data_IF_020836114041
#
_entry.id   IF_020836114041
#
_cell.length_a   1.000
_cell.length_b   1.000
_cell.length_c   1.000
_cell.angle_alpha   90.00
_cell.angle_beta   90.00
_cell.angle_gamma   90.00
#
_symmetry.space_group_name_H-M   'P 1'
#
loop_
_entity.id
_entity.type
_entity.pdbx_description
1 polymer ?
#
# COMPACT_ATOMS: atom_id res chain seq x y z
N UNK A 1 -23.67 -15.18 4.74
CA UNK A 1 -22.19 -15.67 4.67
C UNK A 1 -21.65 -14.70 4.16
N UNK A 2 -20.54 -13.73 4.73
CA UNK A 2 -20.31 -12.59 4.28
C UNK A 2 -19.88 -12.61 2.82
N UNK A 3 -20.14 -12.43 1.79
CA UNK A 3 -19.57 -12.72 0.41
C UNK A 3 -18.43 -11.13 -0.05
N UNK A 4 -17.68 -10.93 1.40
CA UNK A 4 -17.36 -9.44 1.20
C UNK A 4 -15.68 -9.74 1.15
N UNK A 5 -15.49 -10.64 1.48
CA UNK A 5 -14.02 -11.50 2.04
C UNK A 5 -12.95 -11.39 0.43
N UNK A 6 -13.85 -12.27 -0.47
CA UNK A 6 -13.65 -12.41 -1.80
C UNK A 6 -12.81 -11.58 -2.79
N UNK A 7 -13.08 -9.97 -2.23
CA UNK A 7 -12.96 -8.85 -3.59
C UNK A 7 -11.57 -8.36 -3.44
N UNK A 8 -11.08 -8.38 -2.00
CA UNK A 8 -10.17 -7.65 -1.36
C UNK A 8 -8.86 -9.00 -2.04
N UNK A 9 -8.87 -10.06 -1.37
CA UNK A 9 -7.88 -10.68 -2.01
C UNK A 9 -7.14 -10.67 -3.43
N UNK A 10 -8.48 -10.26 -4.55
CA UNK A 10 -8.18 -10.71 -5.91
C UNK A 10 -7.34 -9.26 -6.52
N UNK A 11 -7.52 -8.25 -5.86
CA UNK A 11 -6.90 -7.26 -6.00
C UNK A 11 -4.84 -7.19 -6.00
N UNK A 12 -4.56 -8.49 -4.93
CA UNK A 12 -3.04 -8.59 -4.28
C UNK A 12 -2.55 -9.99 -5.00
N UNK A 13 -3.24 -10.48 -5.46
CA UNK A 13 -3.28 -12.30 -5.78
C UNK A 13 -2.03 -11.78 -6.64
N UNK A 14 -2.32 -11.11 -7.87
CA UNK A 14 -1.23 -10.59 -8.47
C UNK A 14 0.29 -10.30 -8.21
N UNK A 15 0.42 -10.51 -6.67
CA UNK A 15 1.88 -10.09 -6.67
C UNK A 15 2.76 -11.46 -5.91
N UNK A 16 3.98 -10.93 -6.50
CA UNK A 16 4.70 -12.42 -6.83
C UNK A 16 4.94 -12.55 -5.17
N UNK A 17 5.32 -13.89 -4.90
CA UNK A 17 5.77 -13.76 -3.36
C UNK A 17 7.47 -14.03 -3.40
N UNK A 18 8.30 -12.96 -3.27
CA UNK A 18 9.63 -13.20 -3.23
C UNK A 18 10.26 -14.18 -2.67
N UNK A 19 9.63 -14.95 -1.56
CA UNK A 19 9.86 -15.43 -0.68
C UNK A 19 10.24 -17.16 -0.89
N UNK A 20 11.54 -17.63 -0.46
CA UNK A 20 11.15 -19.39 -0.89
C UNK A 20 10.31 -20.14 0.01
N UNK A 21 9.46 -20.07 -1.08
CA UNK A 21 8.23 -21.56 -0.58
C UNK A 21 8.75 -22.11 0.50
N UNK A 22 9.20 -23.68 0.35
CA UNK A 22 9.84 -24.22 1.43
C UNK A 22 10.10 -23.82 2.81
N UNK A 23 10.34 -22.33 3.16
CA UNK A 23 10.47 -21.78 4.26
C UNK A 23 9.27 -20.69 4.64
N UNK A 24 8.22 -20.62 4.01
CA UNK A 24 6.78 -19.97 4.21
C UNK A 24 6.10 -20.55 5.07
N UNK A 25 5.80 -19.79 6.52
CA UNK A 25 4.98 -20.45 7.39
C UNK A 25 3.77 -19.45 7.30
N UNK A 26 3.66 -17.75 7.00
CA UNK A 26 2.38 -16.90 6.72
C UNK A 26 2.23 -17.11 5.71
N UNK A 27 1.08 -16.84 5.32
CA UNK A 27 0.36 -16.14 4.08
C UNK A 27 0.87 -15.00 3.64
N UNK A 28 1.60 -14.62 2.33
CA UNK A 28 2.01 -13.22 2.08
C UNK A 28 0.54 -12.02 1.96
N UNK A 29 -0.67 -12.68 1.42
CA UNK A 29 -1.42 -11.83 1.87
C UNK A 29 -1.96 -10.97 3.34
N UNK A 30 -1.66 -12.29 4.14
CA UNK A 30 -2.35 -12.41 5.62
C UNK A 30 -1.52 -11.06 6.43
N UNK A 31 0.24 -11.34 5.84
CA UNK A 31 1.13 -10.02 6.06
C UNK A 31 0.71 -8.74 5.38
N UNK A 32 0.13 -8.95 3.99
CA UNK A 32 0.04 -7.76 3.57
C UNK A 32 -0.95 -7.16 4.51
N UNK A 33 -2.33 -7.67 4.56
CA UNK A 33 -3.49 -7.20 5.05
C UNK A 33 -3.04 -6.68 6.46
N UNK A 34 -2.35 -7.66 7.64
CA UNK A 34 -1.97 -6.92 8.70
C UNK A 34 -1.16 -5.20 8.56
N UNK A 35 0.24 -5.65 8.11
CA UNK A 35 0.61 -4.10 7.99
C UNK A 35 -0.14 -3.21 6.92
N UNK A 36 -1.02 -3.40 6.59
CA UNK A 36 -1.63 -2.14 5.80
C UNK A 36 -3.00 -1.70 6.78
N UNK A 37 -3.36 -2.81 7.85
CA UNK A 37 -4.75 -2.51 8.92
C UNK A 37 -3.79 -1.90 9.69
N UNK A 38 -2.81 -2.80 10.28
CA UNK A 38 -2.41 -1.75 11.06
C UNK A 38 -1.80 -0.27 10.84
N UNK A 39 -1.12 0.24 9.52
CA UNK A 39 -0.33 1.20 9.54
C UNK A 39 -1.76 2.63 9.49
N UNK A 40 -2.84 2.30 8.61
CA UNK A 40 -4.36 2.93 8.63
C UNK A 40 -4.74 3.08 10.12
N UNK A 41 -5.01 2.15 11.02
CA UNK A 41 -4.55 2.30 12.31
C UNK A 41 -4.12 3.40 12.86
N UNK A 42 -2.87 3.97 12.44
CA UNK A 42 -2.09 4.73 12.82
C UNK A 42 -0.87 4.01 13.42
N UNK A 43 -0.17 2.85 13.53
CA UNK A 43 1.10 2.29 13.48
C UNK A 43 1.99 2.58 13.07
N UNK A 44 3.57 2.96 13.51
CA UNK A 44 3.88 3.49 12.79
C UNK A 44 5.53 2.47 12.55
N UNK A 45 5.43 1.31 13.10
CA UNK A 45 7.01 0.78 13.84
C UNK A 45 6.46 -0.70 13.34
N UNK A 46 7.31 -1.44 13.08
CA UNK A 46 7.10 -3.07 12.92
C UNK A 46 6.54 -3.29 14.25
N UNK A 47 7.13 -3.39 15.54
CA UNK A 47 6.65 -3.64 16.93
C UNK A 47 5.55 -3.32 16.78
N UNK A 48 4.90 -2.20 16.97
CA UNK A 48 3.50 -1.24 16.89
C UNK A 48 2.43 -2.48 16.20
N UNK A 49 3.05 -2.99 14.56
CA UNK A 49 2.10 -3.55 13.63
C UNK A 49 1.76 -5.12 14.56
N UNK A 50 3.03 -5.72 14.93
CA UNK A 50 3.21 -7.01 15.67
C UNK A 50 2.12 -6.50 17.18
N UNK A 51 1.93 -5.64 17.77
CA UNK A 51 0.89 -5.35 19.33
C UNK A 51 -0.38 -5.57 18.51
N UNK A 52 -0.63 -4.63 17.39
CA UNK A 52 -1.70 -4.42 16.71
C UNK A 52 -2.24 -6.13 16.42
N UNK A 53 -1.86 -6.71 16.06
CA UNK A 53 -1.61 -7.97 15.25
C UNK A 53 -2.17 -8.68 16.25
N UNK A 54 -1.67 -9.02 17.78
CA UNK A 54 -2.20 -9.35 18.77
C UNK A 54 -3.47 -8.84 19.30
N UNK A 55 -4.03 -7.69 19.78
CA UNK A 55 -4.71 -6.85 20.05
C UNK A 55 -5.64 -6.73 19.38
N UNK A 56 -5.48 -7.10 17.86
CA UNK A 56 -6.62 -7.14 17.04
C UNK A 56 -7.03 -8.70 16.02
N UNK A 57 -6.56 -9.69 17.11
CA UNK A 57 -6.40 -10.80 16.08
C UNK A 57 -7.88 -11.38 15.77
N UNK A 58 -8.91 -11.11 16.61
CA UNK A 58 -10.47 -11.20 16.43
C UNK A 58 -11.20 -10.83 15.34
N UNK A 59 -10.36 -9.63 14.96
CA UNK A 59 -10.76 -8.71 14.27
C UNK A 59 -10.13 -9.18 12.62
N UNK A 60 -9.04 -9.26 12.51
CA UNK A 60 -8.06 -9.58 11.87
C UNK A 60 -8.84 -11.17 10.88
N UNK A 61 -9.17 -12.14 11.83
CA UNK A 61 -9.74 -13.33 11.84
C UNK A 61 -10.56 -13.42 10.71
N UNK A 62 -11.58 -12.04 10.96
CA UNK A 62 -12.95 -11.70 10.03
C UNK A 62 -12.47 -11.67 8.56
N UNK A 63 -11.15 -11.45 8.31
CA UNK A 63 -10.99 -11.04 6.82
C UNK A 63 -9.56 -12.21 6.36
N UNK A 64 -8.64 -12.60 6.99
CA UNK A 64 -7.68 -13.28 7.05
C UNK A 64 -7.56 -14.61 7.79
N UNK A 65 -7.10 -15.59 7.37
CA UNK A 65 -7.15 -16.59 8.39
C UNK A 65 -5.91 -16.46 9.55
N UNK A 66 -4.30 -16.32 9.19
CA UNK A 66 -3.49 -16.55 9.95
C UNK A 66 -3.49 -17.16 11.11
N UNK A 67 -3.32 -18.68 10.11
CA UNK A 67 -3.58 -19.54 10.56
C UNK A 67 -2.35 -20.53 11.72
N UNK A 68 -1.30 -19.61 11.51
CA UNK A 68 0.15 -19.62 12.47
C UNK A 68 0.52 -18.23 13.21
N UNK A 69 -0.75 -17.81 13.45
CA UNK A 69 -0.77 -16.56 14.62
C UNK A 69 -0.01 -15.31 13.96
N UNK A 70 0.23 -14.76 14.87
CA UNK A 70 0.91 -12.87 14.32
C UNK A 70 2.17 -13.58 13.86
N UNK A 71 2.36 -12.65 12.59
CA UNK A 71 4.12 -13.02 12.41
C UNK A 71 5.04 -11.98 13.75
N UNK A 72 5.80 -12.38 13.74
CA UNK A 72 7.44 -11.54 14.57
C UNK A 72 7.11 -10.23 13.47
N UNK A 73 7.17 -9.26 14.22
CA UNK A 73 7.96 -7.80 13.26
C UNK A 73 9.22 -8.11 12.58
N UNK A 74 10.42 -8.79 12.92
CA UNK A 74 10.74 -9.04 12.07
C UNK A 74 10.56 -9.95 10.63
N UNK A 75 9.84 -10.38 10.82
CA UNK A 75 9.09 -12.02 9.43
C UNK A 75 8.39 -10.66 9.04
N UNK A 76 7.69 -9.57 9.85
CA UNK A 76 6.81 -8.47 8.89
C UNK A 76 7.50 -7.37 7.96
N UNK A 77 8.91 -6.95 8.14
CA UNK A 77 9.62 -5.82 8.11
C UNK A 77 10.17 -6.99 6.75
N UNK A 78 10.81 -7.89 7.31
CA UNK A 78 11.61 -8.90 5.98
C UNK A 78 10.73 -9.38 4.94
N UNK A 79 9.67 -9.54 5.02
CA UNK A 79 8.53 -9.78 3.90
C UNK A 79 8.43 -8.44 3.44
N UNK A 80 7.76 -7.41 3.98
CA UNK A 80 7.28 -6.55 3.31
C UNK A 80 8.37 -5.40 2.91
N UNK A 81 9.77 -5.62 2.52
CA UNK A 81 11.12 -5.09 1.92
C UNK A 81 11.79 -5.99 1.05
N UNK A 82 10.94 -6.85 1.14
CA UNK A 82 11.22 -8.07 -0.21
C UNK A 82 10.12 -8.11 -1.51
N UNK A 83 8.57 -7.78 -1.15
CA UNK A 83 7.50 -7.28 -1.83
C UNK A 83 8.20 -6.42 -2.95
N UNK A 84 7.78 -6.24 -4.44
CA UNK A 84 8.08 -5.41 -5.55
C UNK A 84 7.02 -4.64 -5.30
N UNK A 85 7.82 -3.26 -5.23
CA UNK A 85 7.05 -2.14 -4.75
C UNK A 85 5.71 -1.47 -5.51
N UNK A 86 6.21 -1.68 -6.93
CA UNK A 86 5.47 -1.51 -8.55
C UNK A 86 4.49 -2.41 -8.60
N UNK A 87 3.95 -3.65 -8.47
CA UNK A 87 3.37 -4.54 -8.19
C UNK A 87 2.50 -4.39 -6.69
N UNK A 88 2.80 -4.01 -5.30
CA UNK A 88 2.28 -3.51 -4.51
C UNK A 88 1.15 -2.33 -4.79
N UNK A 89 2.01 -1.45 -5.42
CA UNK A 89 1.35 -0.22 -5.80
C UNK A 89 0.30 -0.64 -6.60
N UNK A 90 0.50 -1.10 -7.44
CA UNK A 90 -0.05 -1.69 -8.63
C UNK A 90 -1.93 -2.08 -7.84
N UNK A 91 -1.51 -2.85 -6.75
CA UNK A 91 -2.40 -3.58 -6.43
C UNK A 91 -3.28 -2.86 -5.66
N UNK A 92 -2.81 -2.04 -4.89
CA UNK A 92 -3.32 -0.71 -3.84
C UNK A 92 -3.98 0.05 -4.27
N UNK A 93 -3.93 0.94 -5.65
CA UNK A 93 -4.32 1.50 -6.28
C UNK A 93 -5.60 0.81 -6.85
N UNK A 94 -5.44 -0.33 -7.42
CA UNK A 94 -6.46 -1.02 -7.85
C UNK A 94 -7.56 -1.68 -7.42
N UNK A 95 -7.10 -1.56 -5.94
CA UNK A 95 -7.87 -1.56 -4.67
C UNK A 95 -9.22 -0.60 -4.49
N UNK A 96 -8.08 0.67 -4.43
CA UNK A 96 -8.45 2.14 -3.90
C UNK A 96 -9.65 2.51 -4.53
N UNK A 97 -9.72 2.00 -6.06
CA UNK A 97 -10.49 2.51 -7.40
C UNK A 97 -11.44 1.96 -7.22
N UNK A 98 -11.68 0.72 -6.59
CA UNK A 98 -12.78 -0.46 -6.31
C UNK A 98 -13.09 0.12 -5.26
N UNK A 99 -13.12 0.64 -4.36
CA UNK A 99 -13.73 1.38 -3.01
C UNK A 99 -13.93 2.95 -3.58
N UNK A 100 -13.45 3.32 -4.18
CA UNK A 100 -13.94 5.09 -4.25
C UNK A 100 -14.74 4.81 -5.23
N UNK A 101 -16.34 5.22 -4.83
CA UNK A 101 -17.48 5.59 -5.47
C UNK A 101 -16.47 6.92 -6.47
N UNK A 102 -16.92 6.36 -7.87
CA UNK A 102 -16.26 7.80 -8.75
C UNK A 102 -17.85 8.86 -8.24
N UNK A 103 -17.00 9.74 -8.03
CA UNK A 103 -17.59 11.00 -7.55
C UNK A 103 -17.82 11.97 -8.85
N UNK A 104 -18.91 11.52 -9.71
CA UNK A 104 -18.64 13.07 -11.06
C UNK A 104 -18.05 14.71 -10.19
N UNK A 105 -17.15 14.73 -10.31
CA UNK A 105 -16.83 16.17 -9.78
C UNK A 105 -16.23 16.62 -8.59
N UNK A 106 -15.62 15.21 -7.78
CA UNK A 106 -14.56 15.36 -6.79
C UNK A 106 -13.58 15.67 -6.94
N UNK A 107 -12.99 16.03 -6.03
CA UNK A 107 -11.50 16.91 -5.86
C UNK A 107 -10.78 16.03 -5.84
N UNK A 108 -9.57 15.50 -6.74
CA UNK A 108 -8.43 15.22 -6.19
C UNK A 108 -6.82 16.17 -6.39
N UNK A 109 -6.62 15.98 -4.63
CA UNK A 109 -5.17 17.16 -4.45
C UNK A 109 -3.82 16.11 -4.97
N UNK A 110 -3.25 16.44 -5.38
CA UNK A 110 -1.84 16.41 -5.57
C UNK A 110 -0.70 16.95 -5.01
N UNK A 111 -0.49 16.54 -3.99
CA UNK A 111 0.63 16.82 -2.95
C UNK A 111 1.98 16.30 -3.14
N UNK A 112 2.89 16.97 -3.45
CA UNK A 112 4.56 16.25 -3.42
C UNK A 112 5.17 15.94 -2.10
N UNK A 113 5.73 14.84 -1.86
CA UNK A 113 6.01 14.31 -0.40
C UNK A 113 7.54 13.89 -0.62
N UNK A 114 8.22 14.58 0.29
CA UNK A 114 9.66 13.90 0.55
C UNK A 114 9.70 12.99 1.74
N UNK A 115 10.23 12.07 1.29
CA UNK A 115 10.15 10.75 2.03
C UNK A 115 11.43 10.65 3.02
N UNK A 116 11.18 11.02 4.43
CA UNK A 116 11.94 10.71 5.61
C UNK A 116 12.80 9.49 5.74
N UNK A 117 13.87 9.06 6.13
CA UNK A 117 14.83 8.06 6.21
C UNK A 117 15.19 7.52 4.91
N UNK A 118 14.01 7.69 3.88
CA UNK A 118 14.48 7.21 2.45
C UNK A 118 16.05 7.23 1.88
N UNK A 119 16.83 7.90 2.69
CA UNK A 119 18.51 8.03 2.01
C UNK A 119 19.49 7.12 1.80
N UNK A 120 19.53 6.40 0.26
CA UNK A 120 20.86 5.95 0.30
C UNK A 120 21.68 6.14 0.69
N UNK A 121 22.83 5.54 1.67
CA UNK A 121 24.15 5.59 1.71
C UNK A 121 24.90 5.58 0.78
N UNK A 122 24.88 4.68 -0.10
CA UNK A 122 25.83 3.36 -1.02
C UNK A 122 25.80 4.52 -2.20
N UNK A 123 24.87 5.24 -2.60
CA UNK A 123 24.62 5.45 -3.77
C UNK A 123 23.93 7.22 -3.99
N UNK A 124 24.47 7.92 -2.72
CA UNK A 124 24.59 9.92 -3.19
C UNK A 124 23.00 9.90 -3.18
N UNK A 125 21.77 9.03 -2.68
CA UNK A 125 20.88 9.24 -3.51
C UNK A 125 20.43 10.50 -2.84
N UNK A 126 20.11 11.73 -2.99
CA UNK A 126 18.91 12.14 -2.16
C UNK A 126 17.50 11.72 -1.97
N UNK A 127 16.97 12.15 -0.86
CA UNK A 127 15.48 11.48 -0.49
C UNK A 127 14.60 11.19 -1.68
N UNK A 128 13.58 10.01 -1.81
CA UNK A 128 13.21 10.05 -2.79
C UNK A 128 11.63 11.01 -2.24
N UNK A 129 11.48 12.04 -3.59
CA UNK A 129 10.47 12.39 -3.76
C UNK A 129 9.64 11.79 -4.34
N UNK A 130 8.32 11.64 -3.85
CA UNK A 130 7.04 11.08 -4.75
C UNK A 130 5.58 12.03 -4.51
N UNK A 131 4.92 12.40 -5.67
CA UNK A 131 3.77 12.40 -5.76
C UNK A 131 2.71 11.74 -5.52
N UNK A 132 1.93 12.29 -4.74
CA UNK A 132 0.19 11.17 -4.42
C UNK A 132 -0.44 12.10 -5.28
N UNK A 133 -1.72 11.54 -5.33
CA UNK A 133 -3.48 11.89 -5.97
C UNK A 133 -4.29 11.89 -4.55
N UNK A 134 -4.71 12.29 -4.21
CA UNK A 134 -5.65 12.11 -2.97
C UNK A 134 -7.32 12.30 -2.72
N UNK A 135 -7.59 11.27 -3.35
CA UNK A 135 -9.47 12.10 -3.47
C UNK A 135 -10.24 12.25 -2.19
N UNK A 136 -10.51 13.20 -1.97
CA UNK A 136 -10.42 14.36 -0.88
C UNK A 136 -11.51 14.01 0.00
N UNK A 137 -12.60 13.72 -1.23
CA UNK A 137 -14.13 13.45 -0.29
C UNK A 137 -14.40 11.91 0.05
N UNK A 138 -12.68 11.32 -0.61
CA UNK A 138 -13.03 10.01 -0.43
C UNK A 138 -12.02 9.48 0.76
N UNK A 139 -11.00 10.22 1.08
CA UNK A 139 -10.28 10.80 2.40
C UNK A 139 -9.15 9.80 2.16
N UNK A 140 -8.80 9.30 0.90
CA UNK A 140 -7.80 8.13 0.19
C UNK A 140 -6.70 8.54 -0.70
N UNK A 141 -5.53 7.91 -0.64
CA UNK A 141 -4.55 7.81 -1.70
C UNK A 141 -5.36 7.08 -2.91
N UNK A 142 -5.23 7.45 -3.99
CA UNK A 142 -5.60 6.90 -5.23
C UNK A 142 -4.49 6.19 -6.01
N UNK A 143 -3.43 7.25 -6.14
CA UNK A 143 -1.91 6.39 -6.52
C UNK A 143 -1.14 7.42 -6.10
N UNK A 144 0.25 7.14 -6.13
CA UNK A 144 1.56 8.05 -5.69
C UNK A 144 2.42 6.94 -7.40
N UNK A 145 3.10 8.54 -7.67
CA UNK A 145 4.82 7.78 -8.27
C UNK A 145 5.85 9.12 -7.89
N UNK A 146 6.52 7.97 -7.84
CA UNK A 146 8.13 8.24 -7.44
C UNK A 146 8.95 9.56 -8.30
N UNK A 147 9.01 11.05 -8.16
CA UNK A 147 9.98 11.85 -9.16
C UNK A 147 10.96 11.03 -9.28
N UNK A 148 11.50 10.76 -10.09
CA UNK A 148 13.09 10.67 -10.90
C UNK A 148 13.80 11.90 -10.92
N UNK A 149 15.47 11.78 -10.13
CA UNK A 149 15.90 12.87 -10.55
C UNK A 149 16.52 14.15 -11.24
N UNK A 150 15.83 13.72 -12.08
CA UNK A 150 16.04 14.91 -13.53
C UNK A 150 14.75 15.61 -14.02
N UNK A 151 13.84 14.90 -12.97
CA UNK A 151 12.63 15.16 -13.68
C UNK A 151 12.37 15.97 -12.40
N UNK A 152 11.01 16.81 -12.67
CA UNK A 152 10.10 17.92 -11.67
C UNK A 152 8.89 17.43 -11.46
N UNK A 153 7.74 17.36 -10.69
CA UNK A 153 6.88 17.34 -10.64
C UNK A 153 5.72 17.38 -11.62
N UNK A 154 6.36 18.21 -12.50
CA UNK A 154 5.48 18.89 -14.00
C UNK A 154 5.47 16.99 -14.83
N UNK A 155 6.61 16.13 -14.21
CA UNK A 155 6.86 15.73 -15.73
C UNK A 155 6.38 14.37 -15.23
N UNK A 156 6.08 14.37 -13.51
CA UNK A 156 5.54 12.79 -13.19
C UNK A 156 4.26 13.15 -13.27
N UNK A 157 3.77 14.00 -13.40
CA UNK A 157 1.75 14.38 -13.33
C UNK A 157 1.41 13.38 -13.88
N UNK A 158 2.09 13.23 -15.47
CA UNK A 158 1.00 12.44 -16.60
C UNK A 158 1.14 11.23 -16.11
N UNK A 159 2.43 10.79 -15.61
CA UNK A 159 2.57 9.24 -15.72
C UNK A 159 1.42 8.76 -14.36
N UNK A 160 1.33 9.91 -13.11
CA UNK A 160 0.35 9.62 -12.12
C UNK A 160 -1.11 9.66 -12.77
N UNK A 161 -0.95 10.66 -13.19
CA UNK A 161 -2.89 10.84 -13.62
C UNK A 161 -3.15 9.85 -15.45
N UNK A 162 -2.22 9.04 -15.79
CA UNK A 162 -2.55 7.62 -16.60
C UNK A 162 -3.05 6.43 -15.36
N UNK A 163 -2.32 6.35 -14.56
CA UNK A 163 -2.51 5.66 -12.90
C UNK A 163 -3.78 6.00 -12.79
N UNK A 164 -4.87 6.82 -12.59
CA UNK A 164 -5.84 7.56 -12.44
C UNK A 164 -6.93 7.22 -13.41
N UNK A 165 -8.57 6.82 -13.40
CA UNK A 165 -9.89 6.54 -13.94
C UNK A 165 -9.99 8.40 -13.48
N UNK A 166 -9.80 9.14 -13.75
CA UNK A 166 -10.55 10.69 -14.15
C UNK A 166 -10.70 11.26 -14.81
N UNK A 167 -11.56 11.03 -15.41
CA UNK A 167 -12.96 11.71 -16.62
C UNK A 167 -13.99 12.41 -15.80
N UNK A 168 -13.86 13.32 -15.51
CA UNK A 168 -14.85 14.20 -15.17
C UNK A 168 -14.40 14.43 -13.60
N UNK A 169 -12.94 14.43 -12.77
CA UNK A 169 -12.88 14.94 -11.26
C UNK A 169 -12.08 16.38 -11.76
N UNK A 170 -12.10 17.39 -11.02
CA UNK A 170 -11.24 18.46 -11.17
C UNK A 170 -9.92 18.15 -10.25
N UNK A 171 -8.78 18.63 -10.69
CA UNK A 171 -7.81 18.16 -10.79
C UNK A 171 -6.90 19.45 -9.64
#
# INVERSE_FOLDING_TARGET
MPTSNIQLFKYFESIDDPRQQGKVVHKLFDIIFLAVSAVVSGCQGWEEIEDFGHDRLDWLRKYVLLEQGIPRHDTIARVMSRIDMTQFQDSFSSWMKACSKLTQGGVVAIDGKRLKGSFNQSDRRDALYMISAFACENGVVLAQCPVDKKSNEIKALPELLELLEIKGCLV
#
